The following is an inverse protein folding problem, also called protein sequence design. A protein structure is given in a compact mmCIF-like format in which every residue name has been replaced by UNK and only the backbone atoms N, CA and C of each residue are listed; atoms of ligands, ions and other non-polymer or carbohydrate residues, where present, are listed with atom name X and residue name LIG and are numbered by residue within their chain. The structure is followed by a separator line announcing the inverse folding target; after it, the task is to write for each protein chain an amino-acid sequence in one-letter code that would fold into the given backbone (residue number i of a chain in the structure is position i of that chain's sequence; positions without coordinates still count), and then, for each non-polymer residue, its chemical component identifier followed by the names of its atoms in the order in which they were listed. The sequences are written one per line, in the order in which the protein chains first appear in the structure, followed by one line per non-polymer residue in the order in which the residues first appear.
data_IF_585958926313
#
_entry.id   IF_585958926313
#
_cell.length_a   1.000
_cell.length_b   1.000
_cell.length_c   1.000
_cell.angle_alpha   90.00
_cell.angle_beta   90.00
_cell.angle_gamma   90.00
#
_symmetry.space_group_name_H-M   'P 1'
#
loop_
_entity.id
_entity.type
_entity.pdbx_description
1 polymer ?
#
# COMPACT_ATOMS: atom_id res chain seq x y z
N UNK A 1 32.54 25.09 21.98
CA UNK A 1 31.34 26.23 22.21
C UNK A 1 30.54 25.34 23.28
N UNK A 2 29.82 26.32 24.46
CA UNK A 2 29.51 25.86 25.43
C UNK A 2 27.83 25.69 25.44
N UNK A 3 27.79 24.68 26.61
CA UNK A 3 26.06 23.74 26.09
C UNK A 3 25.18 25.63 26.28
N UNK A 4 25.43 26.62 27.24
CA UNK A 4 24.95 27.87 26.96
C UNK A 4 24.61 28.58 25.90
N UNK A 5 25.76 28.62 25.16
CA UNK A 5 25.62 29.39 24.19
C UNK A 5 25.14 28.67 23.02
N UNK A 6 24.85 27.64 22.78
CA UNK A 6 23.80 26.50 21.90
C UNK A 6 22.39 26.96 22.33
N UNK A 7 22.08 26.67 23.52
CA UNK A 7 20.73 27.23 24.02
C UNK A 7 20.33 28.61 23.83
N UNK A 8 21.21 29.38 23.97
CA UNK A 8 21.25 31.39 23.82
C UNK A 8 21.25 31.09 21.81
N UNK A 9 21.47 30.33 21.00
CA UNK A 9 21.63 30.83 19.72
C UNK A 9 20.16 29.71 19.47
N UNK A 10 19.50 29.08 19.84
CA UNK A 10 18.28 28.58 19.19
C UNK A 10 17.55 29.49 20.33
N UNK A 11 17.33 29.82 20.71
CA UNK A 11 16.32 30.51 21.38
C UNK A 11 16.30 31.96 20.58
N UNK A 12 17.81 32.54 20.30
CA UNK A 12 17.76 34.08 19.33
C UNK A 12 16.88 33.18 18.28
N UNK A 13 17.44 32.30 17.03
CA UNK A 13 16.55 32.25 16.15
C UNK A 13 15.10 32.22 16.02
N UNK A 14 14.33 31.35 17.22
CA UNK A 14 13.32 31.11 17.23
C UNK A 14 12.70 32.00 17.45
N UNK A 15 12.92 33.12 18.54
CA UNK A 15 12.24 34.72 18.67
C UNK A 15 12.34 35.71 17.35
N UNK A 16 13.70 35.51 16.44
CA UNK A 16 13.61 36.21 15.73
C UNK A 16 12.45 35.44 14.53
N UNK A 17 12.89 33.99 14.10
CA UNK A 17 10.79 33.67 13.29
C UNK A 17 9.87 34.22 14.07
N UNK A 18 9.45 34.28 15.30
CA UNK A 18 8.59 34.48 15.71
C UNK A 18 7.62 35.89 15.67
N UNK A 19 9.13 36.75 15.21
CA UNK A 19 8.67 38.22 15.17
C UNK A 19 8.17 38.50 13.86
N UNK A 20 6.92 38.79 14.00
CA UNK A 20 6.22 38.94 12.47
C UNK A 20 6.60 40.07 11.22
N UNK A 21 7.89 40.97 11.70
CA UNK A 21 8.15 42.28 11.00
C UNK A 21 9.17 41.72 10.13
N UNK A 22 9.59 40.34 9.94
CA UNK A 22 10.50 40.02 9.15
C UNK A 22 10.36 40.12 7.40
N UNK A 23 10.46 40.33 6.71
CA UNK A 23 10.67 39.95 5.15
C UNK A 23 10.89 38.52 4.47
N UNK A 24 10.60 38.15 3.73
CA UNK A 24 10.76 37.09 2.78
C UNK A 24 12.57 36.10 3.09
N UNK A 25 13.18 37.23 2.72
CA UNK A 25 15.28 36.76 2.90
C UNK A 25 14.94 36.99 4.10
N UNK A 26 15.01 37.56 5.36
CA UNK A 26 15.62 37.35 6.33
C UNK A 26 14.83 36.15 7.20
N UNK A 27 13.13 35.84 7.02
CA UNK A 27 12.90 34.61 7.11
C UNK A 27 13.82 33.47 6.45
N UNK A 28 13.64 33.43 5.31
CA UNK A 28 14.51 32.50 4.45
C UNK A 28 15.38 31.90 5.28
N UNK A 29 16.47 33.33 5.68
CA UNK A 29 17.98 32.79 5.84
C UNK A 29 17.78 32.30 7.40
N UNK A 30 16.67 33.22 8.24
CA UNK A 30 16.94 32.38 9.76
C UNK A 30 16.38 31.58 9.74
N UNK A 31 15.69 30.49 8.92
CA UNK A 31 15.12 29.28 8.46
C UNK A 31 16.46 28.11 8.25
N UNK A 32 17.14 28.80 7.21
CA UNK A 32 18.20 28.01 6.88
C UNK A 32 19.40 28.32 8.11
N UNK A 33 19.46 28.93 8.97
CA UNK A 33 20.25 29.03 10.08
C UNK A 33 19.60 28.29 11.06
N UNK A 34 18.54 27.87 11.48
CA UNK A 34 17.93 27.21 12.51
C UNK A 34 18.01 25.26 11.62
N UNK A 35 17.71 25.71 10.87
CA UNK A 35 18.06 23.67 9.89
C UNK A 35 19.39 23.16 10.05
N UNK A 36 20.48 24.64 9.38
CA UNK A 36 21.96 24.13 10.06
C UNK A 36 22.36 24.02 11.71
N UNK A 37 21.36 24.41 12.22
CA UNK A 37 21.35 24.53 13.77
C UNK A 37 21.34 23.13 14.80
N UNK A 38 19.77 22.71 13.60
CA UNK A 38 18.98 21.48 14.03
C UNK A 38 19.64 20.20 13.44
N UNK A 39 20.73 20.71 12.31
CA UNK A 39 21.82 19.10 11.99
C UNK A 39 22.79 19.11 13.05
N UNK A 40 23.39 20.29 13.48
CA UNK A 40 24.42 20.47 14.22
C UNK A 40 24.71 19.99 15.84
N UNK A 41 23.29 20.10 16.12
CA UNK A 41 23.21 19.79 17.37
C UNK A 41 21.67 19.48 17.92
N UNK A 42 21.34 18.57 17.32
CA UNK A 42 20.06 17.88 17.26
C UNK A 42 19.60 17.34 19.41
N UNK A 43 20.27 17.18 19.80
CA UNK A 43 19.99 17.15 21.26
C UNK A 43 19.33 18.73 21.96
N UNK A 44 19.91 19.90 20.99
CA UNK A 44 19.24 21.18 21.64
C UNK A 44 18.12 21.32 21.67
N UNK A 45 17.53 20.73 20.43
CA UNK A 45 15.83 20.86 19.90
C UNK A 45 15.18 20.70 20.71
N UNK A 46 14.03 21.58 20.89
CA UNK A 46 12.99 21.33 21.81
C UNK A 46 11.56 21.38 20.78
N UNK A 47 10.62 21.56 21.73
CA UNK A 47 9.28 21.13 20.96
C UNK A 47 8.88 22.86 20.26
N UNK A 48 9.34 23.85 20.78
CA UNK A 48 9.25 25.68 20.55
C UNK A 48 9.92 25.59 19.41
N UNK A 49 11.21 24.56 18.86
CA UNK A 49 11.51 24.39 17.31
C UNK A 49 10.87 24.19 16.67
N UNK A 50 9.70 23.03 17.19
CA UNK A 50 8.68 22.30 16.05
C UNK A 50 7.53 23.01 15.88
N UNK A 51 7.22 24.05 16.88
CA UNK A 51 5.84 24.51 17.18
C UNK A 51 6.65 26.06 15.61
N UNK A 52 7.34 27.04 16.20
CA UNK A 52 8.12 27.71 15.22
C UNK A 52 8.28 27.33 13.91
N UNK A 53 8.72 25.75 13.39
CA UNK A 53 8.81 25.47 12.00
C UNK A 53 7.38 25.32 11.49
N UNK A 54 6.72 24.97 12.11
CA UNK A 54 4.88 24.88 12.08
C UNK A 54 4.53 26.05 11.72
N UNK A 55 4.91 26.71 12.41
CA UNK A 55 4.55 28.13 12.43
C UNK A 55 4.45 28.79 10.83
N UNK A 56 6.04 28.35 10.45
CA UNK A 56 6.09 29.03 9.11
C UNK A 56 5.59 28.37 8.09
N UNK A 57 5.53 27.31 8.26
CA UNK A 57 4.90 26.25 7.18
C UNK A 57 3.40 26.58 7.12
N UNK A 58 2.44 27.03 8.21
CA UNK A 58 1.44 27.72 8.22
C UNK A 58 0.77 28.96 7.55
N UNK A 59 1.73 30.05 8.00
CA UNK A 59 1.82 31.58 7.30
C UNK A 59 1.69 31.66 5.79
N UNK A 60 0.87 32.07 5.72
CA UNK A 60 0.70 32.10 4.29
C UNK A 60 1.21 33.29 3.63
N UNK A 61 1.73 34.52 5.06
CA UNK A 61 2.46 36.57 4.68
C UNK A 61 3.63 36.19 3.28
N UNK A 62 4.13 34.67 2.54
CA UNK A 62 5.14 34.61 2.01
C UNK A 62 4.67 34.04 0.24
N UNK A 63 3.66 33.73 0.50
CA UNK A 63 3.14 32.66 -0.43
C UNK A 63 2.74 32.91 -2.11
N UNK A 64 2.48 34.43 -2.28
CA UNK A 64 2.88 35.45 -3.54
C UNK A 64 4.27 35.51 -3.61
N UNK A 65 5.18 34.79 -2.87
CA UNK A 65 6.32 35.35 -3.60
C UNK A 65 6.80 34.26 -4.46
N UNK A 66 7.55 34.49 -5.78
CA UNK A 66 7.88 33.75 -6.59
C UNK A 66 8.89 32.73 -6.41
N UNK A 67 9.68 32.58 -4.94
CA UNK A 67 10.48 31.75 -4.42
C UNK A 67 9.99 31.05 -2.97
N UNK A 68 8.55 31.27 -3.13
CA UNK A 68 7.97 31.13 -1.86
C UNK A 68 8.07 29.47 -1.04
N UNK A 69 8.12 28.47 -2.45
CA UNK A 69 8.59 27.30 -1.96
C UNK A 69 9.98 27.07 -1.41
N UNK A 70 10.61 27.43 -1.86
CA UNK A 70 12.28 27.37 -0.84
C UNK A 70 12.23 27.61 0.34
N UNK A 71 11.10 28.37 1.07
CA UNK A 71 11.06 28.60 2.22
C UNK A 71 10.31 27.20 2.72
N UNK A 72 9.37 27.41 2.58
CA UNK A 72 8.15 26.42 3.01
C UNK A 72 8.96 24.55 2.85
N UNK A 73 9.75 24.49 1.85
CA UNK A 73 10.82 23.31 1.94
C UNK A 73 12.07 23.78 2.62
N UNK A 74 12.75 24.84 3.06
CA UNK A 74 13.46 24.90 4.05
C UNK A 74 13.11 24.28 5.69
N UNK A 75 11.78 25.16 5.64
CA UNK A 75 11.06 25.03 6.65
C UNK A 75 10.65 22.92 7.27
N UNK A 76 10.24 22.69 5.85
CA UNK A 76 9.58 21.27 6.21
C UNK A 76 11.14 20.03 6.51
N UNK A 77 12.11 20.56 5.80
CA UNK A 77 13.39 20.03 5.79
C UNK A 77 13.94 19.93 7.13
N UNK A 78 13.67 21.18 7.74
CA UNK A 78 14.28 21.35 9.41
C UNK A 78 13.17 20.53 9.93
N UNK A 79 12.04 20.29 9.97
CA UNK A 79 11.51 19.21 10.80
C UNK A 79 11.67 17.87 10.32
N UNK A 80 11.98 17.40 9.53
CA UNK A 80 12.14 16.17 8.77
C UNK A 80 13.99 15.65 9.45
N UNK A 81 14.46 16.62 9.47
CA UNK A 81 16.05 16.63 10.14
C UNK A 81 15.56 16.15 11.54
N UNK A 82 14.88 16.98 12.41
CA UNK A 82 14.63 16.91 13.83
C UNK A 82 13.92 15.53 14.06
N UNK A 83 12.93 14.76 12.97
CA UNK A 83 12.34 13.37 12.85
C UNK A 83 13.79 12.33 12.66
N UNK A 84 14.66 12.51 11.41
CA UNK A 84 15.68 11.64 11.71
C UNK A 84 17.00 11.52 12.70
N UNK A 85 16.95 12.81 13.21
CA UNK A 85 18.29 12.30 14.33
C UNK A 85 17.62 12.59 15.45
N UNK A 86 16.15 12.54 16.02
CA UNK A 86 15.53 12.06 17.17
C UNK A 86 14.57 11.34 17.12
N UNK A 87 15.02 10.08 16.18
CA UNK A 87 13.94 8.98 16.19
C UNK A 87 13.52 8.44 17.48
N UNK A 88 14.24 8.15 18.21
CA UNK A 88 13.93 7.70 19.58
C UNK A 88 13.40 8.37 20.27
N UNK A 89 13.26 9.64 20.56
CA UNK A 89 12.75 10.91 20.95
C UNK A 89 11.49 10.88 21.01
N UNK A 90 10.72 12.22 22.57
CA UNK A 90 9.03 12.82 22.39
C UNK A 90 9.04 13.75 21.21
N UNK A 91 10.34 13.89 20.61
CA UNK A 91 10.39 14.78 19.52
C UNK A 91 9.73 14.57 18.22
N UNK A 92 10.13 13.19 17.69
CA UNK A 92 9.68 12.74 16.65
C UNK A 92 8.29 12.84 15.92
N UNK A 93 7.63 12.48 16.97
CA UNK A 93 5.57 12.62 16.81
C UNK A 93 5.41 14.06 16.83
N UNK A 94 5.56 14.76 17.34
CA UNK A 94 5.31 16.17 17.47
C UNK A 94 5.92 16.99 16.29
N UNK A 95 6.98 16.45 15.49
CA UNK A 95 7.24 16.94 14.23
C UNK A 95 6.54 16.26 13.07
N UNK A 96 6.32 14.93 12.95
CA UNK A 96 5.74 14.04 11.93
C UNK A 96 3.93 15.11 11.98
N UNK A 97 3.80 15.09 13.27
CA UNK A 97 2.28 15.54 13.20
C UNK A 97 2.38 16.86 12.94
N UNK A 98 3.41 18.23 13.10
CA UNK A 98 3.72 18.99 12.42
C UNK A 98 3.72 18.82 11.15
N UNK A 99 3.96 18.08 9.95
CA UNK A 99 4.14 17.86 8.54
C UNK A 99 2.64 17.39 8.38
N UNK A 100 2.21 16.63 8.88
CA UNK A 100 0.81 15.53 8.60
C UNK A 100 -0.14 16.90 9.04
N UNK A 101 -0.26 17.71 9.70
CA UNK A 101 -1.11 19.01 10.02
C UNK A 101 -1.31 19.65 8.70
N UNK A 102 0.19 20.48 7.67
CA UNK A 102 0.24 20.45 6.51
C UNK A 102 -0.20 19.94 5.70
N UNK A 103 0.01 18.47 5.82
CA UNK A 103 -0.68 17.78 4.26
C UNK A 103 -2.48 17.74 4.46
N UNK A 104 -2.67 18.06 5.74
CA UNK A 104 -4.17 17.92 5.37
C UNK A 104 -4.97 19.29 5.70
N UNK A 105 -4.19 20.35 5.89
CA UNK A 105 -4.93 21.52 5.80
C UNK A 105 -4.17 22.60 5.19
N UNK A 106 -2.77 22.16 4.17
CA UNK A 106 -1.79 23.36 3.59
C UNK A 106 -2.33 23.28 2.09
N UNK A 107 -2.29 24.04 1.61
CA UNK A 107 -2.53 24.31 -0.12
C UNK A 107 -1.04 24.84 -1.14
N UNK A 108 -1.31 24.51 -2.31
CA UNK A 108 -0.05 24.90 -3.18
C UNK A 108 1.54 24.36 -2.53
N UNK A 109 2.31 25.51 -2.18
CA UNK A 109 3.65 25.02 -2.31
C UNK A 109 3.57 24.44 -0.68
N UNK A 110 3.27 25.46 0.53
CA UNK A 110 3.23 24.35 2.16
C UNK A 110 2.86 22.81 1.61
N UNK A 111 1.96 22.56 1.14
CA UNK A 111 1.33 21.41 1.29
C UNK A 111 2.81 20.14 -0.15
N UNK A 112 2.99 21.14 -0.65
CA UNK A 112 3.90 20.44 -1.65
C UNK A 112 5.37 19.97 -0.69
N UNK A 113 5.94 20.89 0.01
CA UNK A 113 7.14 20.78 1.05
C UNK A 113 7.00 19.99 1.59
N UNK A 114 5.71 20.09 2.54
CA UNK A 114 5.52 19.17 3.69
C UNK A 114 5.74 17.32 2.84
N UNK A 115 4.69 17.32 1.67
CA UNK A 115 4.96 16.34 0.79
C UNK A 115 6.36 15.88 0.10
N UNK A 116 7.23 16.61 -0.15
CA UNK A 116 8.84 16.26 -0.38
C UNK A 116 9.25 15.86 0.87
N UNK A 117 9.35 16.77 2.01
CA UNK A 117 9.68 16.50 3.34
C UNK A 117 9.57 14.86 3.71
N UNK A 118 8.13 14.78 4.24
CA UNK A 118 7.62 13.36 4.41
C UNK A 118 8.10 12.12 3.25
N UNK A 119 7.93 12.45 2.20
CA UNK A 119 8.57 11.09 1.29
C UNK A 119 9.66 10.79 1.35
N UNK A 120 10.80 12.09 1.75
CA UNK A 120 12.57 12.51 2.15
C UNK A 120 12.73 11.00 2.97
N UNK A 121 11.85 11.16 3.99
CA UNK A 121 11.63 10.31 5.23
C UNK A 121 12.66 9.01 5.29
N UNK A 122 13.44 8.47 6.06
CA UNK A 122 14.50 7.07 5.63
C UNK A 122 13.45 5.77 6.50
N UNK A 123 12.91 5.35 4.88
CA UNK A 123 12.02 4.38 5.21
C UNK A 123 12.88 2.69 6.04
N UNK A 124 12.42 2.77 7.40
CA UNK A 124 12.63 1.13 7.67
C UNK A 124 11.84 0.24 7.97
N UNK A 125 11.19 -0.11 6.59
CA UNK A 125 9.96 -0.72 6.91
C UNK A 125 10.68 -2.02 5.52
N UNK A 126 10.50 -3.17 6.34
CA UNK A 126 11.13 -4.41 5.98
C UNK A 126 9.68 -5.22 5.80
N UNK A 127 9.76 -5.18 4.30
CA UNK A 127 8.76 -6.51 3.91
C UNK A 127 8.49 -7.64 4.61
N UNK A 128 7.57 -8.80 5.01
CA UNK A 128 7.64 -9.69 5.14
C UNK A 128 8.37 -10.93 4.14
N UNK A 129 8.78 -12.13 5.00
CA UNK A 129 9.25 -12.88 4.29
C UNK A 129 8.52 -13.75 4.17
N UNK A 130 8.23 -14.50 2.94
CA UNK A 130 7.07 -15.62 2.53
C UNK A 130 7.43 -16.72 2.78
N UNK A 131 7.90 -17.70 3.51
CA UNK A 131 8.49 -18.75 3.33
C UNK A 131 7.97 -19.77 2.32
N UNK A 132 8.70 -19.75 0.58
CA UNK A 132 7.93 -20.74 -0.13
C UNK A 132 7.72 -22.22 0.53
N UNK A 133 7.14 -22.78 0.30
CA UNK A 133 6.22 -24.36 0.42
C UNK A 133 7.16 -24.70 -0.65
N UNK A 134 8.01 -25.11 -0.89
CA UNK A 134 8.37 -26.23 -2.07
C UNK A 134 7.96 -27.70 -1.65
N UNK A 135 6.88 -27.92 -2.33
CA UNK A 135 6.49 -29.64 -2.60
C UNK A 135 7.08 -30.19 -3.55
N UNK A 136 8.17 -30.95 -3.27
CA UNK A 136 9.04 -31.61 -4.40
C UNK A 136 7.70 -32.67 -5.60
N UNK A 137 6.79 -33.36 -4.99
CA UNK A 137 5.99 -34.12 -5.79
C UNK A 137 5.03 -33.05 -6.06
N UNK A 138 4.78 -32.79 -7.17
CA UNK A 138 3.01 -31.59 -7.82
C UNK A 138 1.86 -32.73 -7.67
N UNK A 139 0.98 -33.02 -7.15
CA UNK A 139 -0.02 -33.70 -6.80
C UNK A 139 -1.27 -33.63 -7.97
N UNK A 140 -1.40 -34.63 -8.77
CA UNK A 140 -2.59 -34.64 -10.04
C UNK A 140 -4.01 -34.85 -9.72
N UNK A 141 -4.90 -34.53 -9.77
CA UNK A 141 -6.07 -35.18 -9.00
C UNK A 141 -7.08 -34.37 -10.34
N UNK A 142 -8.52 -35.37 -10.21
CA UNK A 142 -9.42 -35.10 -11.20
C UNK A 142 -10.42 -34.14 -10.70
N UNK A 143 -11.25 -33.32 -11.32
CA UNK A 143 -12.04 -31.83 -11.02
C UNK A 143 -13.02 -33.68 -9.98
N UNK A 144 -13.71 -34.40 -10.08
CA UNK A 144 -14.58 -34.72 -9.30
C UNK A 144 -14.05 -35.41 -7.92
N UNK A 145 -13.06 -35.81 -7.96
CA UNK A 145 -11.99 -36.23 -6.49
C UNK A 145 -12.10 -34.65 -5.95
N UNK A 146 -11.37 -33.64 -6.50
CA UNK A 146 -11.32 -32.60 -5.76
C UNK A 146 -12.76 -31.91 -5.06
N UNK A 147 -14.10 -32.09 -5.85
CA UNK A 147 -15.31 -31.78 -6.02
C UNK A 147 -15.51 -33.05 -4.40
N UNK A 148 -15.71 -34.26 -4.28
CA UNK A 148 -15.81 -35.05 -3.77
C UNK A 148 -14.96 -35.32 -2.22
N UNK A 149 -13.50 -35.01 -1.90
CA UNK A 149 -12.51 -34.95 -1.21
C UNK A 149 -13.25 -34.12 -0.25
N UNK A 150 -13.71 -32.78 -0.66
CA UNK A 150 -13.62 -31.75 0.08
C UNK A 150 -15.83 -31.50 0.61
N UNK A 151 -16.03 -32.29 0.02
CA UNK A 151 -17.33 -31.94 0.02
C UNK A 151 -18.05 -30.72 -0.56
N UNK A 152 -17.86 -30.22 -1.87
CA UNK A 152 -18.15 -29.32 -2.24
C UNK A 152 -19.64 -30.02 -2.99
N UNK A 153 -20.44 -29.23 -2.47
CA UNK A 153 -21.65 -29.43 -3.62
C UNK A 153 -22.06 -28.03 -4.21
N UNK A 154 -21.92 -28.35 -5.65
CA UNK A 154 -22.02 -26.81 -6.57
C UNK A 154 -23.02 -26.28 -6.85
N UNK A 155 -23.87 -25.19 -6.95
CA UNK A 155 -25.19 -24.74 -7.18
C UNK A 155 -25.04 -24.58 -9.12
N UNK A 156 -24.30 -24.80 -9.36
CA UNK A 156 -24.18 -24.43 -11.03
C UNK A 156 -23.30 -25.22 -11.20
N UNK A 157 -23.03 -25.74 -12.78
CA UNK A 157 -21.74 -25.68 -13.52
C UNK A 157 -21.06 -24.79 -13.07
N UNK A 158 -19.46 -24.69 -13.48
CA UNK A 158 -18.43 -23.98 -13.44
C UNK A 158 -18.85 -23.08 -14.18
N UNK A 159 -18.33 -22.31 -14.17
CA UNK A 159 -18.03 -20.90 -15.41
C UNK A 159 -16.25 -20.11 -15.74
N UNK A 160 -16.25 -20.49 -16.79
CA UNK A 160 -14.49 -19.51 -17.41
C UNK A 160 -14.77 -18.06 -16.56
N UNK A 161 -13.76 -17.72 -16.63
CA UNK A 161 -13.57 -16.00 -15.85
C UNK A 161 -11.85 -15.75 -15.94
N UNK A 162 -11.86 -15.28 -17.40
CA UNK A 162 -10.50 -15.31 -18.01
C UNK A 162 -9.93 -16.73 -17.34
N UNK A 163 -8.86 -16.73 -16.55
CA UNK A 163 -8.30 -18.11 -16.27
C UNK A 163 -9.14 -18.88 -15.13
N UNK A 164 -10.02 -18.19 -14.63
CA UNK A 164 -10.22 -19.06 -13.41
C UNK A 164 -11.40 -19.89 -13.86
N UNK A 165 -11.37 -21.19 -13.46
CA UNK A 165 -13.22 -21.98 -13.14
C UNK A 165 -13.57 -21.53 -11.86
N UNK A 166 -15.43 -21.08 -12.22
CA UNK A 166 -15.01 -20.39 -10.97
C UNK A 166 -16.62 -21.44 -10.68
N UNK A 167 -17.13 -21.88 -9.75
CA UNK A 167 -18.18 -22.07 -9.30
C UNK A 167 -19.10 -21.75 -8.10
N UNK A 168 -20.16 -21.46 -7.53
CA UNK A 168 -20.88 -21.10 -6.40
C UNK A 168 -21.20 -22.40 -5.38
N UNK A 169 -20.84 -22.10 -4.15
CA UNK A 169 -20.92 -23.39 -3.27
C UNK A 169 -22.39 -23.25 -3.16
N UNK A 170 -22.73 -24.26 -2.76
CA UNK A 170 -24.33 -24.77 -2.40
C UNK A 170 -24.57 -23.67 -0.76
N UNK A 171 -25.41 -23.22 -0.56
CA UNK A 171 -25.90 -22.62 0.80
C UNK A 171 -24.90 -22.01 1.57
N UNK A 172 -23.94 -21.63 1.23
CA UNK A 172 -22.70 -21.16 2.22
C UNK A 172 -21.98 -19.35 1.04
N UNK A 173 -22.91 -18.86 0.07
CA UNK A 173 -22.67 -17.25 -0.69
C UNK A 173 -21.24 -17.35 -0.46
N UNK A 174 -20.27 -18.44 -0.91
CA UNK A 174 -19.05 -18.50 -1.70
C UNK A 174 -18.89 -19.35 -2.84
N UNK A 175 -17.57 -18.63 -3.43
CA UNK A 175 -16.81 -19.74 -4.41
C UNK A 175 -16.23 -20.81 -4.58
N UNK A 176 -16.18 -21.49 -4.96
CA UNK A 176 -14.78 -22.51 -5.53
C UNK A 176 -14.44 -21.49 -6.57
N UNK A 177 -12.90 -21.81 -6.64
CA UNK A 177 -12.38 -20.82 -7.69
C UNK A 177 -10.95 -21.82 -7.94
N UNK A 178 -10.63 -22.09 -9.13
CA UNK A 178 -9.54 -23.16 -9.63
C UNK A 178 -9.03 -21.77 -10.25
N UNK A 179 -7.74 -21.59 -10.24
CA UNK A 179 -7.01 -20.51 -11.00
C UNK A 179 -6.00 -21.37 -11.82
N UNK A 180 -5.96 -21.30 -13.00
CA UNK A 180 -5.32 -21.99 -14.07
C UNK A 180 -3.76 -21.35 -14.42
N UNK A 181 -2.67 -22.25 -14.17
CA UNK A 181 -1.62 -21.35 -15.34
C UNK A 181 -1.46 -21.09 -16.76
N UNK A 182 -1.06 -20.21 -17.64
CA UNK A 182 -0.83 -20.20 -18.60
C UNK A 182 0.21 -20.70 -19.41
N UNK A 183 1.55 -20.52 -18.05
CA UNK A 183 2.66 -21.28 -19.18
C UNK A 183 3.40 -22.14 -18.05
N UNK A 184 4.46 -22.75 -18.16
CA UNK A 184 5.27 -22.90 -17.03
C UNK A 184 5.95 -22.02 -15.95
N UNK A 185 6.04 -20.84 -16.62
CA UNK A 185 6.61 -19.68 -16.03
C UNK A 185 5.77 -19.05 -14.98
N UNK A 186 4.30 -19.28 -14.99
CA UNK A 186 3.32 -19.11 -14.64
C UNK A 186 3.05 -19.60 -12.49
N UNK A 187 4.27 -21.06 -12.58
CA UNK A 187 3.50 -21.49 -11.96
C UNK A 187 4.11 -21.36 -10.23
N UNK A 188 5.36 -21.26 -10.49
CA UNK A 188 5.73 -20.76 -9.16
C UNK A 188 4.79 -19.43 -8.53
N UNK A 189 4.65 -18.39 -9.16
CA UNK A 189 3.49 -17.38 -9.00
C UNK A 189 2.54 -17.59 -8.50
N UNK A 190 1.78 -18.56 -9.26
CA UNK A 190 0.44 -19.27 -8.57
C UNK A 190 0.69 -19.89 -7.34
N UNK A 191 1.70 -20.73 -6.88
CA UNK A 191 1.79 -21.04 -5.83
C UNK A 191 1.88 -19.95 -5.08
N UNK A 192 3.16 -18.95 -4.91
CA UNK A 192 3.16 -17.26 -4.08
C UNK A 192 1.83 -16.78 -4.22
N UNK A 193 1.05 -16.75 -5.10
CA UNK A 193 -0.70 -15.96 -4.79
C UNK A 193 -1.08 -17.04 -3.40
N UNK A 194 -1.11 -18.47 -3.82
CA UNK A 194 -1.60 -19.12 -2.57
C UNK A 194 -1.32 -19.09 -1.35
N UNK A 195 0.00 -18.48 -0.90
CA UNK A 195 1.12 -18.13 0.35
C UNK A 195 0.54 -17.22 0.41
N UNK A 196 0.67 -15.88 -0.45
CA UNK A 196 0.02 -14.80 -0.05
C UNK A 196 -1.45 -14.57 0.44
N UNK A 197 -2.36 -15.33 0.41
CA UNK A 197 -3.78 -15.81 0.51
C UNK A 197 -3.23 -16.31 2.17
N UNK A 198 -2.66 -17.30 2.25
CA UNK A 198 -2.63 -17.88 3.42
C UNK A 198 -1.66 -17.01 4.81
N UNK A 199 -0.92 -16.22 4.06
CA UNK A 199 -0.20 -15.13 5.11
C UNK A 199 -0.97 -14.02 5.07
N UNK A 200 -1.79 -13.21 4.61
CA UNK A 200 -2.66 -12.25 4.80
C UNK A 200 -3.45 -12.81 5.82
N UNK A 201 -4.34 -13.72 5.70
CA UNK A 201 -5.51 -14.54 6.70
C UNK A 201 -4.94 -14.70 7.52
N UNK A 202 -3.51 -15.66 8.17
CA UNK A 202 -3.48 -15.93 9.50
C UNK A 202 -2.61 -14.79 10.37
N UNK A 203 -1.79 -13.56 9.70
CA UNK A 203 -1.34 -12.57 10.51
C UNK A 203 -1.46 -12.05 11.53
N UNK A 204 -2.81 -12.00 12.53
CA UNK A 204 -3.47 -10.97 12.78
C UNK A 204 -3.62 -10.00 12.73
N UNK A 205 -3.63 -9.70 11.53
CA UNK A 205 -3.53 -8.37 10.64
C UNK A 205 -5.18 -7.62 11.43
N UNK A 206 -5.04 -6.78 12.05
CA UNK A 206 -6.92 -6.19 12.14
C UNK A 206 -6.56 -5.17 11.46
N UNK A 207 -7.24 -5.62 10.19
CA UNK A 207 -7.81 -4.15 9.54
C UNK A 207 -8.97 -3.74 10.13
N UNK A 208 -8.66 -2.46 9.99
CA UNK A 208 -9.71 -1.75 10.55
C UNK A 208 -10.78 -1.60 9.58
N UNK A 209 -10.81 -2.22 7.91
CA UNK A 209 -11.79 -1.88 6.93
C UNK A 209 -12.18 -3.40 6.69
N UNK A 210 -13.17 -3.95 5.95
CA UNK A 210 -13.15 -5.28 5.27
C UNK A 210 -12.45 -5.54 4.71
N UNK A 211 -11.61 -6.48 4.82
CA UNK A 211 -11.05 -7.33 3.98
C UNK A 211 -11.14 -8.65 3.39
N UNK A 212 -11.49 -9.09 2.87
CA UNK A 212 -12.20 -10.17 2.38
C UNK A 212 -11.20 -11.10 1.81
N UNK A 213 -10.04 -11.65 2.08
CA UNK A 213 -9.27 -12.65 2.08
C UNK A 213 -9.59 -13.74 1.00
N UNK A 214 -9.18 -14.77 -0.11
CA UNK A 214 -9.59 -15.84 -0.62
C UNK A 214 -8.82 -16.86 0.56
N UNK A 215 -9.38 -17.94 0.72
CA UNK A 215 -9.06 -19.07 1.46
C UNK A 215 -8.07 -19.93 0.61
N UNK A 216 -7.10 -20.28 0.69
CA UNK A 216 -6.46 -21.35 -0.47
C UNK A 216 -6.78 -22.59 0.59
N UNK A 217 -6.61 -23.68 -0.82
CA UNK A 217 -6.64 -24.80 -0.15
C UNK A 217 -5.46 -26.22 -0.81
N UNK A 218 -5.02 -26.85 0.47
CA UNK A 218 -4.54 -27.64 -0.25
C UNK A 218 -4.42 -29.09 0.15
N UNK A 219 -4.63 -29.68 -1.69
CA UNK A 219 -4.86 -30.79 -2.26
C UNK A 219 -3.18 -31.98 -2.35
N UNK A 220 -3.83 -32.76 -1.00
CA UNK A 220 -2.49 -33.43 -0.85
C UNK A 220 -1.40 -33.03 -0.13
N UNK A 221 -1.81 -31.88 0.80
CA UNK A 221 -0.59 -31.06 1.23
C UNK A 221 0.13 -29.59 0.47
N UNK A 222 -0.22 -29.87 -0.82
CA UNK A 222 0.12 -29.00 -1.43
C UNK A 222 -1.25 -27.89 -2.07
N UNK A 223 -0.34 -26.52 -2.44
CA UNK A 223 -1.56 -25.77 -2.84
C UNK A 223 -1.59 -25.94 -4.23
N UNK A 224 -0.44 -26.06 -4.89
CA UNK A 224 -0.62 -26.24 -6.51
C UNK A 224 -0.60 -27.89 -6.77
N UNK A 225 -1.02 -28.01 -7.42
CA UNK A 225 -1.73 -29.53 -8.53
C UNK A 225 -1.89 -29.48 -9.78
N UNK A 226 -1.94 -30.76 -10.46
CA UNK A 226 -2.19 -30.75 -11.79
C UNK A 226 -3.63 -31.31 -11.82
N UNK A 227 -4.83 -30.51 -12.36
CA UNK A 227 -5.83 -31.43 -12.85
C UNK A 227 -5.91 -31.95 -14.49
N UNK A 228 -6.18 -33.38 -13.91
CA UNK A 228 -6.49 -34.12 -14.65
C UNK A 228 -8.21 -34.30 -15.52
N UNK A 229 -7.77 -34.99 -16.78
CA UNK A 229 -8.98 -34.93 -17.23
C UNK A 229 -10.13 -33.76 -17.68
N UNK A 230 -9.14 -32.61 -17.85
CA UNK A 230 -10.05 -31.38 -18.59
C UNK A 230 -10.60 -31.51 -19.62
N UNK A 231 -11.28 -32.30 -20.61
CA UNK A 231 -11.93 -32.41 -21.41
C UNK A 231 -13.41 -31.71 -21.38
N UNK A 232 -14.22 -31.63 -20.03
CA UNK A 232 -15.64 -30.65 -19.96
C UNK A 232 -15.31 -29.58 -19.55
N UNK A 233 -13.88 -29.03 -19.09
CA UNK A 233 -13.47 -27.89 -18.59
C UNK A 233 -13.16 -26.86 -20.30
N UNK A 234 -12.15 -27.67 -20.71
CA UNK A 234 -11.42 -27.40 -21.78
C UNK A 234 -12.32 -26.88 -23.29
N UNK A 235 -13.66 -27.31 -23.40
CA UNK A 235 -14.37 -26.83 -24.00
C UNK A 235 -15.00 -25.18 -24.23
N UNK A 236 -14.73 -25.09 -23.22
CA UNK A 236 -15.19 -23.73 -22.75
C UNK A 236 -14.11 -22.46 -23.12
N UNK A 237 -12.77 -22.87 -23.03
CA UNK A 237 -11.97 -22.22 -23.85
C UNK A 237 -10.72 -22.39 -24.95
N UNK A 238 -10.47 -22.11 -26.06
CA UNK A 238 -9.24 -22.50 -26.70
C UNK A 238 -7.94 -22.17 -26.53
N UNK A 239 -7.86 -21.22 -25.73
CA UNK A 239 -6.64 -20.84 -24.93
C UNK A 239 -5.61 -21.67 -24.18
N UNK A 240 -6.57 -22.38 -23.67
CA UNK A 240 -6.38 -23.85 -22.68
C UNK A 240 -5.89 -25.26 -23.38
N UNK A 241 -4.16 -24.61 -23.15
CA UNK A 241 -3.17 -25.97 -23.30
C UNK A 241 -3.36 -27.17 -22.19
N UNK A 242 -3.93 -28.35 -22.49
CA UNK A 242 -4.14 -29.79 -21.93
C UNK A 242 -2.77 -29.90 -21.16
N UNK A 243 -1.87 -29.93 -21.71
CA UNK A 243 -0.45 -29.74 -21.66
C UNK A 243 0.29 -29.51 -20.22
N UNK A 244 0.06 -28.37 -19.88
CA UNK A 244 0.33 -27.52 -19.11
C UNK A 244 -1.06 -27.15 -17.86
N UNK A 245 -2.16 -27.93 -17.04
CA UNK A 245 -3.26 -27.89 -16.06
C UNK A 245 -2.46 -27.49 -15.05
N UNK A 246 -1.85 -26.63 -14.76
CA UNK A 246 -1.28 -26.83 -13.53
C UNK A 246 -2.11 -25.59 -12.88
N UNK A 247 -2.94 -25.56 -11.56
CA UNK A 247 -4.16 -24.55 -10.45
C UNK A 247 -3.58 -24.52 -9.36
N UNK A 248 -4.07 -23.34 -8.90
CA UNK A 248 -4.49 -23.55 -7.49
C UNK A 248 -5.76 -23.41 -7.18
N UNK A 249 -6.05 -24.40 -6.03
CA UNK A 249 -7.45 -23.66 -5.44
C UNK A 249 -7.93 -22.91 -4.18
N UNK A 250 -9.02 -22.22 -4.56
CA UNK A 250 -9.11 -21.52 -3.13
C UNK A 250 -10.87 -21.17 -3.11
N UNK A 251 -11.45 -20.70 -2.03
CA UNK A 251 -12.83 -20.41 -1.94
C UNK A 251 -12.63 -18.76 -1.38
N UNK A 252 -13.56 -18.09 -2.24
CA UNK A 252 -14.04 -16.71 -2.31
C UNK A 252 -15.25 -16.85 -1.29
N UNK A 253 -14.88 -15.43 -1.67
CA UNK A 253 -16.95 -14.69 -1.19
C UNK A 253 -17.50 -14.59 -2.66
N UNK A 254 -18.85 -14.23 -2.68
CA UNK A 254 -19.56 -14.34 -3.89
C UNK A 254 -19.19 -13.14 -4.90
N UNK A 255 -18.83 -12.15 -3.81
CA UNK A 255 -18.68 -10.66 -4.61
C UNK A 255 -17.12 -10.93 -5.17
N UNK A 256 -16.60 -11.50 -4.95
CA UNK A 256 -14.47 -11.74 -5.46
C UNK A 256 -14.53 -11.45 -6.90
N UNK A 257 -15.29 -11.96 -7.89
CA UNK A 257 -15.35 -11.16 -8.92
C UNK A 257 -16.54 -10.02 -9.44
N UNK A 258 -16.44 -9.01 -8.53
CA UNK A 258 -17.54 -8.04 -8.56
C UNK A 258 -16.87 -6.92 -8.64
N UNK A 259 -16.12 -6.15 -10.05
CA UNK A 259 -15.24 -5.12 -10.17
C UNK A 259 -15.68 -4.10 -9.89
N UNK A 260 -15.27 -2.48 -9.32
CA UNK A 260 -16.13 -1.84 -8.96
C UNK A 260 -16.50 -0.65 -10.07
N UNK A 261 -15.26 -0.99 -11.14
CA UNK A 261 -15.33 -0.17 -12.58
C UNK A 261 -16.58 -0.89 -13.52
N UNK A 262 -17.01 -1.91 -13.46
CA UNK A 262 -18.03 -2.34 -14.34
C UNK A 262 -18.29 -1.72 -15.53
N UNK A 263 -18.71 -2.09 -16.81
CA UNK A 263 -19.03 -0.90 -17.50
C UNK A 263 -20.75 -2.06 -17.75
N UNK A 264 -20.72 -3.25 -17.61
CA UNK A 264 -22.38 -4.06 -17.10
C UNK A 264 -23.26 -3.31 -16.21
N UNK A 265 -24.00 -2.91 -16.84
CA UNK A 265 -25.32 -1.73 -16.12
C UNK A 265 -25.71 -2.91 -15.00
N UNK A 266 -26.01 -4.44 -14.94
CA UNK A 266 -26.52 -4.88 -13.92
C UNK A 266 -25.58 -5.59 -12.77
N UNK A 267 -24.34 -5.20 -13.01
CA UNK A 267 -23.36 -5.05 -12.28
C UNK A 267 -22.94 -3.64 -11.47
N UNK A 268 -23.07 -3.14 -11.98
CA UNK A 268 -22.90 -1.57 -11.12
C UNK A 268 -22.83 -1.43 -10.01
N UNK A 269 -22.05 -0.91 -9.21
CA UNK A 269 -22.45 -0.77 -7.67
C UNK A 269 -22.86 0.34 -7.52
N UNK A 270 -24.49 0.89 -6.74
CA UNK A 270 -24.51 1.68 -5.98
C UNK A 270 -23.75 2.83 -6.23
N UNK A 271 -23.94 4.22 -5.97
CA UNK A 271 -23.00 5.05 -5.47
C UNK A 271 -22.12 4.86 -4.35
N UNK A 272 -22.83 4.33 -3.21
CA UNK A 272 -22.56 4.66 -1.87
C UNK A 272 -21.83 3.20 -1.71
N UNK A 273 -21.96 2.01 -2.59
CA UNK A 273 -21.05 0.85 -2.38
C UNK A 273 -19.71 1.24 -2.92
N UNK A 274 -19.53 1.31 -4.12
CA UNK A 274 -18.76 2.37 -5.30
C UNK A 274 -17.76 3.12 -4.59
N UNK A 275 -18.12 4.08 -3.36
CA UNK A 275 -17.25 5.11 -2.51
C UNK A 275 -17.07 3.76 -1.46
N UNK A 276 -17.36 3.29 -0.65
CA UNK A 276 -16.96 2.41 0.13
C UNK A 276 -16.23 1.22 -0.30
N UNK A 277 -16.55 0.90 -1.23
CA UNK A 277 -15.36 -0.20 -2.16
C UNK A 277 -13.95 0.75 -2.26
N UNK A 278 -14.15 1.98 -3.05
CA UNK A 278 -12.78 2.33 -3.15
C UNK A 278 -12.06 3.01 -2.18
N UNK A 279 -12.81 3.63 -0.97
CA UNK A 279 -12.14 3.88 0.37
C UNK A 279 -11.51 3.10 0.94
N UNK A 280 -12.26 1.43 0.89
CA UNK A 280 -11.78 0.61 2.08
C UNK A 280 -10.20 -0.04 1.10
N UNK A 281 -9.93 -0.26 -0.38
CA UNK A 281 -8.99 -0.86 -1.46
C UNK A 281 -7.67 0.37 -0.69
N UNK A 282 -8.44 1.76 -0.81
CA UNK A 282 -7.27 2.82 -0.60
C UNK A 282 -6.67 2.47 0.53
N UNK A 283 -7.31 2.51 1.80
CA UNK A 283 -6.99 2.13 3.38
C UNK A 283 -5.83 0.95 3.31
N UNK A 284 -6.28 -0.05 2.74
CA UNK A 284 -5.92 -1.73 2.64
C UNK A 284 -4.51 -1.29 1.84
N UNK A 285 -4.46 -0.54 0.89
CA UNK A 285 -3.24 -0.47 -0.02
C UNK A 285 -2.09 0.41 0.79
N UNK A 286 -2.63 0.88 1.54
CA UNK A 286 -1.61 2.26 2.25
C UNK A 286 -1.32 1.24 3.48
N UNK A 287 -2.10 0.48 4.16
CA UNK A 287 -1.98 -0.01 5.70
C UNK A 287 -0.95 -0.96 4.73
N UNK A 288 -0.67 -2.06 3.53
CA UNK A 288 -0.35 -2.95 3.32
C UNK A 288 1.35 -2.48 3.15
N UNK A 289 0.98 -1.22 1.84
CA UNK A 289 2.70 -0.79 2.05
C UNK A 289 3.31 -0.45 3.35
N UNK A 290 2.90 0.55 4.24
CA UNK A 290 3.39 0.51 6.05
C UNK A 290 3.91 -0.79 6.10
N UNK A 291 3.32 -1.88 6.26
CA UNK A 291 3.65 -2.99 6.42
C UNK A 291 4.77 -3.74 5.38
N UNK A 292 5.45 -3.10 4.59
CA UNK A 292 6.18 -3.24 3.15
C UNK A 292 5.64 -4.21 1.95
N UNK A 293 4.41 -4.37 2.40
CA UNK A 293 3.74 -5.10 1.37
C UNK A 293 3.12 -4.61 -0.21
N UNK A 294 4.21 -4.09 -1.23
CA UNK A 294 3.91 -3.06 -2.29
C UNK A 294 2.88 -4.02 -3.15
N UNK A 295 1.35 -3.85 -3.61
CA UNK A 295 0.80 -4.12 -4.64
C UNK A 295 1.43 -4.14 -5.89
N UNK A 296 1.91 -4.23 -6.81
CA UNK A 296 3.02 -3.45 -8.14
C UNK A 296 2.16 -3.35 -9.46
N UNK A 297 0.82 -4.03 -9.22
CA UNK A 297 -0.02 -4.10 -10.79
C UNK A 297 -1.56 -4.41 -10.09
N UNK A 298 -2.13 -3.43 -9.46
CA UNK A 298 -3.16 -3.45 -8.99
C UNK A 298 -4.07 -3.04 -10.29
N UNK A 299 -3.73 -2.13 -10.96
CA UNK A 299 -4.45 -1.62 -12.62
C UNK A 299 -3.35 -1.87 -13.64
N UNK A 300 -3.46 -2.75 -14.78
CA UNK A 300 -2.12 -2.76 -15.84
C UNK A 300 -2.43 -0.90 -16.27
N UNK A 301 -1.76 0.21 -15.79
CA UNK A 301 -1.33 1.55 -16.64
C UNK A 301 -0.49 1.14 -17.47
N UNK A 302 -0.80 1.12 -18.99
CA UNK A 302 0.32 1.56 -19.87
C UNK A 302 0.33 3.06 -20.29
N UNK A 303 1.61 3.62 -20.44
CA UNK A 303 1.68 4.38 -21.12
C UNK A 303 1.71 4.37 -22.98
N UNK A 304 0.85 4.17 -23.37
CA UNK A 304 0.80 4.35 -25.18
C UNK A 304 0.95 2.47 -25.34
N UNK A 305 0.06 2.40 -26.35
CA UNK A 305 -0.01 0.87 -26.74
C UNK A 305 0.68 0.81 -28.40
N UNK A 306 2.05 2.06 -28.58
CA UNK A 306 2.77 1.71 -30.12
C UNK A 306 3.95 1.59 -29.32
N UNK A 307 4.43 0.00 -29.44
CA UNK A 307 5.28 -0.26 -30.07
C UNK A 307 5.85 -1.67 -29.25
N UNK A 308 5.18 -2.63 -29.89
CA UNK A 308 5.17 -4.19 -29.71
C UNK A 308 5.11 -4.71 -31.49
N UNK A 309 5.89 -4.64 -32.07
CA UNK A 309 5.88 -5.55 -33.46
C UNK A 309 6.55 -6.68 -33.01
#
# INVERSE_FOLDING_TARGET
MCAWDLERERIRLENTLNNTALDFCATFMTVNELNSFIQSHPDNVRLETISTLEKILRDLKHLKQTQSIFLYRAAADALASIIVNNADSSLSLPAISALKNILNTGADANHRAAAEAMGSLPLFINGPKIDEERTEVIPSVKWEELLMRNSFNLSHPPVMIGRSLVSAIAGDGKLLVLKLALSKNSIESLNREALWMKYLSSNGNSFSVEFRIPSPLKINGSYLFRLKDTQAITQQNAAFNHENSYAICFIAHNDYFTYPNTHKKERQLGKEKFREVIFNNAWLLGKLTSMGIVHSAPIPLFHNRVQRN
#
